data_IF_502810788872
#
_entry.id   IF_502810788872
#
_cell.length_a   1.000
_cell.length_b   1.000
_cell.length_c   1.000
_cell.angle_alpha   90.00
_cell.angle_beta   90.00
_cell.angle_gamma   90.00
#
_symmetry.space_group_name_H-M   'P 1'
#
loop_
_entity.id
_entity.type
_entity.pdbx_description
1 polymer ?
#
# COMPACT_ATOMS: atom_id res chain seq x y z
N UNK A 1 10.42 1.10 -6.14
CA UNK A 1 9.57 1.78 -4.55
C UNK A 1 8.35 2.03 -4.52
N UNK A 2 7.58 2.58 -5.13
CA UNK A 2 6.40 3.33 -4.92
C UNK A 2 5.11 1.96 -4.29
N UNK A 3 5.51 1.15 -4.64
CA UNK A 3 4.24 0.00 -3.46
C UNK A 3 5.10 -0.24 -2.10
N UNK A 4 6.25 -0.56 -1.84
CA UNK A 4 5.93 -0.03 -0.44
C UNK A 4 6.17 0.97 0.46
N UNK A 5 6.47 1.81 -0.67
CA UNK A 5 6.27 2.83 0.51
C UNK A 5 4.49 3.41 0.22
N UNK A 6 3.51 2.89 -0.29
CA UNK A 6 2.37 2.83 -0.43
C UNK A 6 1.84 1.97 0.95
N UNK A 7 2.49 1.05 1.40
CA UNK A 7 2.32 0.46 2.48
C UNK A 7 2.60 0.97 3.52
N UNK A 8 3.65 1.31 3.54
CA UNK A 8 4.12 2.38 4.68
C UNK A 8 2.91 3.36 4.65
N UNK A 9 2.56 4.05 4.46
CA UNK A 9 2.04 5.37 4.20
C UNK A 9 0.21 4.46 4.99
N UNK A 10 -0.35 3.20 4.31
CA UNK A 10 -1.57 2.53 4.62
C UNK A 10 -1.61 2.25 6.24
N UNK A 11 -0.25 1.62 6.38
CA UNK A 11 0.30 0.82 7.88
C UNK A 11 0.20 1.66 8.67
N UNK A 12 0.69 3.63 8.88
CA UNK A 12 1.24 4.48 9.55
C UNK A 12 -0.31 5.13 9.27
N UNK A 13 -1.05 5.34 8.67
CA UNK A 13 -2.49 5.67 9.00
C UNK A 13 -3.41 4.55 9.43
N UNK A 14 -3.41 3.76 9.33
CA UNK A 14 -3.99 3.01 10.49
C UNK A 14 -3.40 2.77 11.80
N UNK A 15 -2.46 2.88 11.98
CA UNK A 15 -1.57 2.34 13.49
C UNK A 15 -2.17 4.16 14.24
N UNK A 16 -1.42 5.35 13.27
CA UNK A 16 -1.80 6.59 14.37
C UNK A 16 -3.14 6.70 14.63
N UNK A 17 -4.01 6.47 13.61
CA UNK A 17 -5.28 6.90 13.51
C UNK A 17 -6.46 6.18 14.34
N UNK A 18 -6.02 4.79 13.71
CA UNK A 18 -6.94 3.83 14.22
C UNK A 18 -7.47 3.42 15.74
N UNK A 19 -6.56 3.98 16.55
CA UNK A 19 -6.82 4.46 18.37
C UNK A 19 -7.61 5.13 18.66
N UNK A 20 -8.04 6.27 17.17
CA UNK A 20 -8.38 7.55 17.91
C UNK A 20 -9.95 7.30 17.59
N UNK A 21 -10.01 6.43 16.92
CA UNK A 21 -11.57 5.94 16.78
C UNK A 21 -12.44 5.72 17.99
N UNK A 22 -13.91 6.10 18.17
CA UNK A 22 -14.76 6.00 19.18
C UNK A 22 -15.20 4.48 19.36
N UNK A 23 -15.62 4.12 17.81
CA UNK A 23 -16.58 2.66 17.67
C UNK A 23 -14.68 1.60 17.87
N UNK A 24 -15.10 0.55 19.21
CA UNK A 24 -14.34 -0.30 19.92
C UNK A 24 -13.79 -1.41 18.03
N UNK A 25 -14.97 -1.40 17.18
CA UNK A 25 -15.07 -2.44 16.32
C UNK A 25 -14.10 -1.92 14.84
N UNK A 26 -14.08 -0.38 15.14
CA UNK A 26 -13.37 0.37 14.31
C UNK A 26 -11.91 0.08 14.31
N UNK A 27 -11.56 0.23 15.80
CA UNK A 27 -10.68 0.09 16.37
C UNK A 27 -10.01 -1.26 15.90
N UNK A 28 -11.13 -2.45 16.23
CA UNK A 28 -10.10 -3.58 16.21
C UNK A 28 -9.86 -3.91 14.76
N UNK A 29 -10.74 -3.13 13.61
CA UNK A 29 -10.69 -3.72 12.01
C UNK A 29 -9.11 -2.67 11.61
N UNK A 30 -9.00 -1.62 11.97
CA UNK A 30 -8.12 -0.75 11.72
C UNK A 30 -6.51 -1.72 12.72
N UNK A 31 -6.33 -2.37 13.21
CA UNK A 31 -5.40 -2.74 14.17
C UNK A 31 -5.47 -4.18 13.66
N UNK A 32 -6.01 -4.80 12.76
CA UNK A 32 -6.02 -5.67 11.87
C UNK A 32 -5.38 -6.01 10.65
N UNK A 33 -5.77 -4.57 9.91
CA UNK A 33 -5.31 -4.31 8.58
C UNK A 33 -4.18 -4.06 8.54
N UNK A 34 -3.79 -2.79 9.78
CA UNK A 34 -2.13 -2.57 10.12
C UNK A 34 -1.64 -3.83 10.00
N UNK A 35 -1.81 -4.81 10.78
CA UNK A 35 -0.98 -5.96 11.22
C UNK A 35 -0.66 -6.41 9.59
N UNK A 36 -1.82 -6.94 8.98
CA UNK A 36 -1.88 -7.46 7.28
C UNK A 36 -0.73 -6.10 6.44
N UNK A 37 -0.89 -5.56 6.65
CA UNK A 37 -0.02 -3.93 5.81
C UNK A 37 1.57 -4.42 6.27
N UNK A 38 1.74 -4.32 8.05
CA UNK A 38 3.04 -4.71 8.41
C UNK A 38 4.13 -6.03 7.35
N UNK A 39 2.68 -7.49 7.34
CA UNK A 39 3.19 -8.05 6.38
C UNK A 39 3.97 -7.64 4.68
N UNK A 40 2.30 -6.96 4.43
CA UNK A 40 2.76 -6.50 2.94
C UNK A 40 4.14 -5.37 2.82
N UNK A 41 4.57 -4.65 3.52
CA UNK A 41 5.80 -4.24 4.00
C UNK A 41 7.19 -4.98 3.95
N UNK A 42 7.19 -6.62 4.95
CA UNK A 42 8.07 -7.17 4.82
C UNK A 42 7.77 -7.91 3.46
N UNK A 43 6.94 -8.02 3.05
CA UNK A 43 7.03 -9.29 1.27
C UNK A 43 7.59 -8.32 0.15
N UNK A 44 7.09 -7.02 -0.13
CA UNK A 44 7.65 -5.88 -0.96
C UNK A 44 8.29 -5.35 0.06
N UNK A 45 9.43 -5.59 0.58
CA UNK A 45 10.29 -4.53 1.23
C UNK A 45 11.20 -5.84 0.69
N UNK A 46 11.21 -6.57 0.64
CA UNK A 46 12.29 -7.69 0.29
C UNK A 46 12.79 -8.15 -1.01
N UNK A 47 11.97 -6.96 -1.56
CA UNK A 47 12.19 -6.91 -3.43
C UNK A 47 13.44 -5.85 -3.38
N UNK A 48 13.93 -4.79 -2.37
CA UNK A 48 14.52 -3.91 -2.74
C UNK A 48 16.03 -4.64 -2.26
N UNK A 49 17.27 -3.51 -2.30
CA UNK A 49 18.50 -4.60 -2.64
C UNK A 49 19.10 -4.13 -0.99
N UNK A 50 19.13 -5.28 -0.57
CA UNK A 50 20.28 -4.81 1.19
C UNK A 50 21.43 -4.25 1.37
N UNK A 51 22.06 -4.52 0.08
CA UNK A 51 23.41 -3.91 -0.20
C UNK A 51 23.66 -2.26 -0.76
N UNK A 52 22.76 -1.74 -0.91
CA UNK A 52 22.80 -0.45 -1.46
C UNK A 52 23.03 0.22 -0.30
N UNK A 53 23.79 1.30 -0.40
CA UNK A 53 24.58 2.47 0.16
C UNK A 53 23.40 3.58 0.38
N UNK A 54 23.35 4.14 1.33
CA UNK A 54 22.43 5.11 1.77
C UNK A 54 22.11 6.29 0.77
N UNK A 55 23.26 6.69 0.13
CA UNK A 55 23.40 7.65 -1.18
C UNK A 55 23.05 6.85 -2.50
N UNK A 56 23.38 6.02 -2.32
CA UNK A 56 22.82 4.33 -3.65
C UNK A 56 21.19 4.90 -3.46
N UNK A 57 20.50 4.44 -2.03
CA UNK A 57 18.93 4.66 -2.02
C UNK A 57 18.78 5.86 -2.20
N UNK A 58 19.20 7.06 -2.05
CA UNK A 58 18.80 8.29 -2.11
C UNK A 58 18.56 8.78 -3.37
N UNK A 59 19.91 8.12 -4.70
CA UNK A 59 19.56 8.23 -5.66
C UNK A 59 18.19 7.56 -6.34
N UNK A 60 18.13 6.54 -5.92
CA UNK A 60 16.69 5.74 -6.76
C UNK A 60 15.38 6.35 -5.85
N UNK A 61 15.79 6.89 -4.84
CA UNK A 61 14.32 7.31 -4.10
C UNK A 61 14.14 8.62 -4.99
N UNK A 62 14.91 9.61 -5.06
CA UNK A 62 14.59 10.68 -6.08
C UNK A 62 14.30 10.42 -7.67
N UNK A 63 14.56 9.23 -8.10
CA UNK A 63 14.77 8.61 -9.44
C UNK A 63 13.25 8.07 -9.38
N UNK A 64 12.95 7.63 -8.27
CA UNK A 64 11.44 6.96 -8.61
C UNK A 64 10.32 8.08 -8.25
N UNK A 65 10.55 9.04 -7.30
CA UNK A 65 9.72 10.25 -7.12
C UNK A 65 9.69 10.98 -8.99
N UNK A 66 10.60 11.32 -9.45
CA UNK A 66 10.55 11.88 -10.62
C UNK A 66 9.66 11.02 -11.94
N UNK A 67 10.13 9.32 -11.67
CA UNK A 67 8.89 8.87 -12.28
C UNK A 67 7.53 9.06 -11.66
N UNK A 68 6.99 8.96 -11.31
CA UNK A 68 5.56 8.86 -10.55
C UNK A 68 5.14 9.99 -10.73
N UNK A 69 6.08 11.38 -10.24
CA UNK A 69 5.12 12.81 -10.88
C UNK A 69 5.61 12.71 -12.73
N UNK A 70 6.09 12.16 -13.20
CA UNK A 70 5.97 12.93 -14.87
C UNK A 70 5.19 11.66 -15.13
N UNK A 71 5.02 10.34 -14.71
CA UNK A 71 3.57 9.55 -14.99
C UNK A 71 2.57 10.60 -14.94
N UNK A 72 2.28 11.07 -13.78
CA UNK A 72 0.81 11.92 -13.40
C UNK A 72 0.70 13.31 -14.49
N UNK A 73 1.64 13.72 -14.79
CA UNK A 73 2.10 15.12 -15.77
C UNK A 73 1.66 14.99 -16.77
N UNK A 74 2.21 13.35 -17.72
CA UNK A 74 2.08 13.13 -18.76
C UNK A 74 0.32 12.33 -19.46
N UNK A 75 0.03 12.21 -18.31
CA UNK A 75 -1.64 11.65 -18.54
C UNK A 75 -2.95 12.42 -17.88
N UNK A 76 -2.32 13.91 -16.80
CA UNK A 76 -3.14 14.92 -16.48
C UNK A 76 -4.23 15.36 -17.43
N UNK A 77 -5.22 15.56 -17.51
CA UNK A 77 -6.31 16.33 -18.85
C UNK A 77 -6.29 17.77 -18.49
N UNK A 78 -6.44 18.03 -17.20
CA UNK A 78 -7.05 19.25 -16.72
C UNK A 78 -5.94 20.34 -16.37
N UNK A 79 -5.68 21.06 -17.38
CA UNK A 79 -4.70 22.43 -17.39
C UNK A 79 -4.04 22.57 -16.04
N UNK A 80 -4.89 23.05 -15.31
CA UNK A 80 -4.53 23.73 -13.62
C UNK A 80 -3.58 22.61 -13.18
N UNK A 81 -4.36 21.34 -13.21
CA UNK A 81 -3.71 19.92 -12.05
C UNK A 81 -2.56 19.69 -12.69
N UNK A 82 -2.68 20.21 -14.14
CA UNK A 82 -1.06 19.15 -14.89
C UNK A 82 0.13 20.18 -14.46
N UNK A 83 -0.40 21.70 -14.34
CA UNK A 83 0.59 22.92 -14.41
C UNK A 83 0.82 22.08 -12.53
N UNK A 84 0.34 21.50 -11.31
CA UNK A 84 0.77 21.35 -10.30
C UNK A 84 1.71 20.17 -10.34
N UNK A 85 1.11 19.23 -11.17
CA UNK A 85 2.14 17.92 -11.58
C UNK A 85 3.40 18.19 -12.13
N UNK A 86 3.26 19.05 -13.07
CA UNK A 86 4.48 19.36 -13.92
C UNK A 86 5.53 20.24 -12.71
N UNK A 87 5.25 20.94 -11.84
CA UNK A 87 5.71 22.17 -11.22
C UNK A 87 6.21 20.84 -9.57
N UNK A 88 5.59 19.86 -9.58
CA UNK A 88 6.00 18.96 -8.48
C UNK A 88 7.05 18.20 -9.16
N UNK A 89 7.20 17.94 -10.43
CA UNK A 89 8.37 17.09 -11.38
C UNK A 89 9.28 17.95 -10.79
N UNK A 90 9.02 19.38 -11.86
CA UNK A 90 10.84 20.17 -11.37
C UNK A 90 11.19 20.37 -10.28
N UNK A 91 10.45 19.93 -9.06
CA UNK A 91 11.25 19.83 -7.89
C UNK A 91 12.18 18.62 -7.71
N UNK A 92 11.34 17.64 -8.09
CA UNK A 92 11.78 16.46 -7.95
C UNK A 92 13.22 15.71 -8.58
N UNK A 93 13.06 16.76 -9.91
CA UNK A 93 14.52 16.44 -10.80
C UNK A 93 15.28 17.48 -10.24
N UNK A 94 15.33 18.77 -9.20
CA UNK A 94 15.69 19.21 -8.67
C UNK A 94 16.64 18.77 -7.73
N UNK A 95 15.46 17.90 -7.18
CA UNK A 95 16.59 16.86 -5.80
C UNK A 95 17.10 15.86 -6.22
N UNK A 96 16.78 15.18 -7.46
CA UNK A 96 17.93 14.45 -8.09
C UNK A 96 18.78 14.90 -8.59
N UNK A 97 18.69 16.09 -9.09
CA UNK A 97 20.27 16.86 -9.75
C UNK A 97 20.80 17.17 -7.90
N UNK A 98 20.30 17.18 -7.09
CA UNK A 98 21.50 17.46 -5.66
C UNK A 98 21.80 16.36 -4.94
N UNK A 99 21.28 14.95 -4.92
CA UNK A 99 21.13 13.59 -4.85
C UNK A 99 22.47 12.94 -5.66
N UNK A 100 22.72 13.23 -7.16
CA UNK A 100 23.65 13.09 -8.22
C UNK A 100 24.89 13.68 -7.78
N UNK A 101 25.06 15.18 -7.48
CA UNK A 101 26.17 15.72 -6.80
C UNK A 101 26.60 15.43 -5.49
N UNK A 102 25.68 14.89 -4.61
CA UNK A 102 25.74 14.85 -2.98
C UNK A 102 26.52 13.15 -3.45
N UNK A 103 26.14 12.46 -4.20
CA UNK A 103 26.82 11.20 -4.20
C UNK A 103 28.41 11.09 -5.06
N UNK A 104 28.18 12.30 -5.94
CA UNK A 104 29.50 12.03 -6.81
C UNK A 104 30.67 12.68 -5.69
N UNK A 105 30.60 13.63 -4.84
CA UNK A 105 31.24 14.45 -3.90
C UNK A 105 31.37 13.60 -2.67
N UNK A 106 30.51 12.31 -2.19
CA UNK A 106 30.99 11.74 -1.05
C UNK A 106 31.78 10.47 -1.61
N UNK A 107 30.77 9.45 -2.05
CA UNK A 107 30.85 8.13 -2.68
C UNK A 107 32.37 8.32 -3.86
N UNK A 108 32.34 9.47 -4.52
CA UNK A 108 33.57 9.52 -5.69
C UNK A 108 33.12 8.87 -6.78
N UNK A 109 31.95 8.24 -7.02
CA UNK A 109 31.26 7.22 -7.82
C UNK A 109 30.37 7.61 -8.57
N UNK A 110 30.10 7.39 -10.21
CA UNK A 110 29.34 7.84 -10.89
C UNK A 110 27.88 7.12 -11.03
N UNK A 111 27.23 8.59 -10.94
CA UNK A 111 25.41 8.23 -10.53
C UNK A 111 25.20 6.97 -11.55
N UNK A 112 25.32 7.05 -12.63
CA UNK A 112 25.05 6.16 -13.58
C UNK A 112 25.69 4.85 -12.99
N UNK A 113 26.28 4.25 -12.52
CA UNK A 113 26.56 3.15 -11.98
C UNK A 113 25.44 2.52 -11.25
N UNK A 114 24.60 3.01 -10.59
CA UNK A 114 23.14 3.41 -9.89
C UNK A 114 22.03 3.28 -10.63
N UNK A 115 22.01 4.40 -11.22
CA UNK A 115 20.89 4.49 -12.30
C UNK A 115 20.38 4.44 -14.12
N UNK A 116 21.66 3.70 -14.00
CA UNK A 116 21.78 3.00 -15.62
C UNK A 116 22.13 4.52 -16.50
N UNK A 117 21.10 4.24 -17.83
CA UNK A 117 21.50 4.75 -18.51
C UNK A 117 20.68 6.29 -18.69
N UNK A 118 19.72 6.22 -17.53
CA UNK A 118 18.54 6.98 -17.57
C UNK A 118 17.06 7.06 -18.07
N UNK A 119 17.32 5.89 -18.64
CA UNK A 119 15.84 5.35 -19.49
C UNK A 119 14.87 4.85 -18.16
N UNK A 120 13.98 5.27 -17.70
CA UNK A 120 12.97 5.31 -17.25
C UNK A 120 12.03 4.03 -17.52
N UNK A 121 11.17 3.16 -17.09
CA UNK A 121 10.43 2.48 -17.64
C UNK A 121 9.31 2.90 -17.94
N UNK A 122 7.97 2.55 -18.20
CA UNK A 122 6.99 2.79 -18.75
C UNK A 122 6.02 3.27 -17.02
N UNK A 123 5.47 4.53 -17.00
CA UNK A 123 4.80 4.88 -15.81
C UNK A 123 3.22 4.25 -15.89
N UNK A 124 3.66 4.49 -14.45
CA UNK A 124 1.44 4.16 -13.84
C UNK A 124 0.90 4.29 -14.76
N UNK A 125 -0.35 3.80 -15.39
CA UNK A 125 -1.28 3.92 -16.29
C UNK A 125 -1.98 4.55 -15.23
N UNK A 126 -2.55 5.39 -14.95
CA UNK A 126 -4.01 6.28 -14.13
C UNK A 126 -5.39 6.20 -14.74
N UNK A 127 -5.49 4.59 -15.23
CA UNK A 127 -6.79 4.47 -15.88
C UNK A 127 -7.43 3.42 -14.86
N UNK A 128 -9.06 3.01 -15.66
CA UNK A 128 -9.64 2.08 -14.34
C UNK A 128 -9.07 0.89 -14.07
N UNK A 129 -8.71 0.01 -13.14
CA UNK A 129 -7.95 -0.90 -12.63
C UNK A 129 -9.36 -1.67 -12.66
N UNK A 130 -10.31 -1.69 -12.85
CA UNK A 130 -11.11 -2.51 -12.69
C UNK A 130 -11.72 -3.88 -12.82
N UNK A 131 -11.36 -4.09 -13.70
CA UNK A 131 -11.09 -5.15 -14.99
C UNK A 131 -10.11 -6.18 -14.60
N UNK A 132 -8.87 -5.51 -14.42
CA UNK A 132 -8.02 -5.95 -14.13
C UNK A 132 -8.07 -6.83 -12.54
N UNK A 133 -8.61 -6.20 -11.35
CA UNK A 133 -9.17 -6.59 -9.98
C UNK A 133 -9.96 -7.48 -10.18
N UNK A 134 -11.25 -7.67 -10.95
CA UNK A 134 -12.21 -8.56 -10.99
C UNK A 134 -11.36 -9.73 -11.50
N UNK A 135 -10.82 -9.77 -12.39
CA UNK A 135 -9.71 -11.22 -13.02
C UNK A 135 -8.88 -12.17 -12.13
N UNK A 136 -7.97 -10.69 -10.99
CA UNK A 136 -7.46 -11.14 -10.13
C UNK A 136 -8.28 -11.60 -9.11
N UNK A 137 -9.08 -11.18 -8.51
CA UNK A 137 -9.78 -11.75 -7.62
C UNK A 137 -10.79 -13.06 -8.16
N UNK A 138 -11.32 -13.09 -9.27
CA UNK A 138 -11.59 -14.72 -9.65
C UNK A 138 -10.80 -15.42 -10.01
N UNK A 139 -9.14 -15.29 -9.97
CA UNK A 139 -8.43 -16.49 -10.30
C UNK A 139 -7.45 -16.16 -9.13
N UNK A 140 -7.60 -15.72 -8.09
CA UNK A 140 -6.55 -15.86 -7.08
C UNK A 140 -7.15 -15.66 -5.20
N UNK A 141 -8.02 -15.42 -5.13
CA UNK A 141 -8.68 -15.31 -4.00
C UNK A 141 -8.99 -16.64 -3.14
N UNK A 142 -8.70 -17.89 -4.02
CA UNK A 142 -8.55 -19.26 -3.47
C UNK A 142 -7.36 -19.58 -3.21
N UNK A 143 -6.13 -18.64 -3.46
CA UNK A 143 -4.85 -19.34 -3.37
C UNK A 143 -4.82 -19.34 -1.56
N UNK A 144 -3.52 -20.00 -1.22
CA UNK A 144 -2.74 -20.22 0.04
C UNK A 144 -1.37 -19.87 0.26
N UNK A 145 -0.78 -19.45 1.21
CA UNK A 145 0.78 -19.67 1.04
C UNK A 145 0.86 -21.76 1.41
N UNK A 146 1.96 -22.38 0.75
CA UNK A 146 3.00 -23.55 1.32
C UNK A 146 3.96 -22.99 1.22
N UNK A 147 4.83 -22.63 2.38
CA UNK A 147 6.10 -21.68 2.42
C UNK A 147 6.25 -20.26 1.54
N UNK A 148 6.99 -20.20 0.69
CA UNK A 148 7.32 -18.92 -0.43
C UNK A 148 5.87 -19.04 -1.04
N UNK A 149 5.42 -20.52 -1.33
CA UNK A 149 4.64 -20.63 -2.60
C UNK A 149 3.42 -20.40 -2.82
N UNK A 150 2.80 -19.57 -3.88
CA UNK A 150 1.17 -19.47 -3.74
C UNK A 150 0.42 -21.05 -4.46
N UNK A 151 0.04 -21.64 -3.97
CA UNK A 151 -0.90 -22.68 -3.92
C UNK A 151 -2.49 -22.61 -4.21
N UNK A 152 -3.24 -23.67 -4.23
CA UNK A 152 -4.69 -24.10 -4.17
C UNK A 152 -4.76 -24.53 -2.99
N UNK A 153 -6.09 -24.11 -2.65
CA UNK A 153 -6.19 -24.27 -1.02
C UNK A 153 -6.33 -25.64 -0.47
N UNK A 154 -6.19 -26.60 -1.35
CA UNK A 154 -6.11 -28.16 -0.47
C UNK A 154 -4.64 -28.35 -0.36
N UNK A 155 -3.82 -27.68 -1.00
CA UNK A 155 -2.66 -27.56 -0.69
C UNK A 155 -1.54 -26.40 0.12
N UNK A 156 -2.37 -26.57 0.69
CA UNK A 156 -1.96 -24.84 2.31
C UNK A 156 -1.02 -25.98 2.90
N UNK A 157 0.08 -24.92 3.24
CA UNK A 157 1.09 -25.11 4.14
C UNK A 157 0.64 -25.20 5.48
N UNK A 158 1.13 -26.29 6.79
CA UNK A 158 1.20 -26.25 7.56
C UNK A 158 1.09 -25.01 8.82
N UNK A 159 2.19 -24.92 8.11
CA UNK A 159 2.67 -23.07 9.00
C UNK A 159 1.84 -21.97 8.61
N UNK A 160 0.99 -22.09 7.43
CA UNK A 160 -0.04 -20.94 7.09
C UNK A 160 -1.21 -21.24 7.88
N UNK A 161 -1.76 -22.65 8.17
CA UNK A 161 -2.64 -23.37 8.89
C UNK A 161 -2.45 -22.94 10.59
N UNK A 162 -1.16 -23.14 10.81
CA UNK A 162 -0.94 -22.88 12.48
C UNK A 162 -1.15 -21.55 12.95
N UNK A 163 -0.80 -20.38 12.26
CA UNK A 163 -0.48 -19.39 11.86
C UNK A 163 -2.17 -18.43 12.11
N UNK A 164 -2.82 -18.92 11.10
CA UNK A 164 -4.22 -18.70 11.08
C UNK A 164 -5.11 -18.97 12.25
N UNK A 165 -5.04 -20.11 12.98
CA UNK A 165 -5.51 -20.86 13.84
C UNK A 165 -4.89 -19.79 14.84
N UNK A 166 -3.59 -19.30 15.09
CA UNK A 166 -3.42 -18.96 16.33
C UNK A 166 -3.82 -17.68 16.45
N UNK A 167 -3.59 -16.55 15.44
CA UNK A 167 -3.54 -15.08 15.49
C UNK A 167 -5.48 -15.16 15.60
N UNK A 168 -6.28 -15.87 14.68
CA UNK A 168 -8.07 -15.95 14.65
C UNK A 168 -8.54 -16.12 16.07
N UNK A 169 -8.06 -17.26 16.75
CA UNK A 169 -7.95 -18.36 17.89
C UNK A 169 -9.30 -17.28 18.43
N UNK A 170 -9.40 -15.85 18.57
CA UNK A 170 -10.95 -15.48 19.13
C UNK A 170 -12.01 -14.75 18.20
N UNK A 171 -11.79 -15.06 16.94
CA UNK A 171 -12.06 -14.78 15.76
C UNK A 171 -11.23 -13.45 14.96
N UNK A 172 -11.95 -13.08 13.92
CA UNK A 172 -11.28 -11.98 13.27
C UNK A 172 -12.23 -10.51 13.19
N UNK A 173 -11.65 -9.68 13.71
CA UNK A 173 -12.47 -7.99 13.37
C UNK A 173 -12.69 -7.96 11.56
N UNK A 174 -12.20 -8.49 11.03
CA UNK A 174 -13.12 -8.68 9.86
C UNK A 174 -14.23 -9.10 9.30
N UNK A 175 -14.04 -10.95 9.89
CA UNK A 175 -15.46 -11.07 10.25
C UNK A 175 -16.54 -11.01 10.57
N UNK A 176 -15.94 -10.20 11.95
CA UNK A 176 -17.32 -9.58 12.76
C UNK A 176 -17.95 -8.48 11.94
N UNK A 177 -16.85 -7.48 11.26
CA UNK A 177 -17.67 -6.68 10.40
C UNK A 177 -18.36 -7.13 9.54
N UNK A 178 -17.92 -7.97 8.90
CA UNK A 178 -18.38 -8.47 7.56
C UNK A 178 -19.74 -9.40 7.43
N UNK A 179 -19.97 -10.12 8.60
CA UNK A 179 -21.35 -10.52 9.46
C UNK A 179 -22.47 -10.01 9.71
N UNK A 180 -22.16 -8.23 10.41
CA UNK A 180 -22.96 -7.37 10.60
C UNK A 180 -23.24 -6.19 10.38
N UNK A 181 -22.08 -6.51 8.48
CA UNK A 181 -22.82 -4.81 7.98
C UNK A 181 -23.71 -5.21 6.73
N UNK A 182 -24.83 -3.97 7.54
CA UNK A 182 -25.42 -3.63 6.66
C UNK A 182 -25.71 -2.06 6.23
N UNK A 183 -25.57 -1.84 5.15
CA UNK A 183 -25.78 -0.73 4.57
C UNK A 183 -27.23 0.06 5.20
N UNK A 184 -26.71 1.51 5.48
CA UNK A 184 -27.96 2.76 5.76
C UNK A 184 -27.82 3.37 5.10
N UNK A 185 -28.60 4.42 4.72
CA UNK A 185 -28.44 5.81 4.57
C UNK A 185 -28.13 7.15 5.84
N UNK A 186 -27.51 7.45 5.60
CA UNK A 186 -27.29 8.60 7.42
C UNK A 186 -25.79 8.09 7.36
N UNK A 187 -25.05 8.31 8.79
CA UNK A 187 -24.43 8.75 9.44
C UNK A 187 -24.83 7.48 10.72
N UNK A 188 -23.62 6.47 11.62
CA UNK A 188 -24.04 6.01 12.59
C UNK A 188 -25.02 6.54 13.69
N UNK A 189 -24.88 7.95 13.71
CA UNK A 189 -25.82 8.63 14.94
C UNK A 189 -27.36 8.21 14.00
N UNK A 190 -27.73 7.92 13.09
CA UNK A 190 -29.10 7.68 12.71
C UNK A 190 -29.58 6.76 12.87
N UNK A 191 -28.24 5.76 12.99
CA UNK A 191 -29.11 3.87 12.96
C UNK A 191 -30.40 3.88 13.83
N UNK A 192 -30.95 3.29 14.25
CA UNK A 192 -31.71 2.88 15.28
C UNK A 192 -31.12 1.60 15.88
N UNK A 193 -30.73 1.83 17.30
CA UNK A 193 -30.86 0.64 17.80
C UNK A 193 -31.72 -0.85 17.83
N UNK A 194 -31.85 -1.76 17.50
CA UNK A 194 -32.51 -2.79 16.49
C UNK A 194 -33.22 -3.23 18.30
N UNK A 195 -32.91 -3.24 19.59
CA UNK A 195 -33.25 -3.77 20.72
C UNK A 195 -33.83 -2.30 20.89
N UNK A 196 -34.05 -1.12 20.89
CA UNK A 196 -34.90 -0.09 20.93
C UNK A 196 -36.21 -0.52 20.81
N UNK A 197 -36.22 -1.14 19.19
CA UNK A 197 -37.39 -0.98 18.59
C UNK A 197 -38.29 -2.06 19.15
N UNK A 198 -37.72 -3.63 20.12
CA UNK A 198 -38.37 -4.73 20.51
C UNK A 198 -38.90 -4.22 21.77
N UNK A 199 -38.56 -3.43 22.44
CA UNK A 199 -39.48 -2.92 23.85
C UNK A 199 -40.53 -2.02 23.70
N UNK A 200 -40.70 -1.34 22.38
CA UNK A 200 -42.40 -0.12 21.97
C UNK A 200 -42.90 -1.36 21.43
N UNK A 201 -42.55 -2.66 20.60
CA UNK A 201 -44.02 -3.80 20.42
C UNK A 201 -44.90 -4.34 21.11
#
# INVERSE_FOLDING_TARGET
>A
MTLVSGEYQTHDYYMHFGPTFADPVARQIYAEIASVESQHITHYGCMLNPEESLLEKLLICEANEVWNYAACAQQESNPRLKALWERFLDYELGHLQLARQLFQDVERRDPAEVLGDGVMPPGIGYESQREYVRRVLAEEVSLRKNGTRFVPESEEGTSSLAYREGINADGSPSEMVSAAFHWTAGTELVRKDPHQERLRA
#
